data_IF_054070793357
#
_entry.id   IF_054070793357
#
_cell.length_a   1.000
_cell.length_b   1.000
_cell.length_c   1.000
_cell.angle_alpha   90.00
_cell.angle_beta   90.00
_cell.angle_gamma   90.00
#
_symmetry.space_group_name_H-M   'P 1'
#
loop_
_entity.id
_entity.type
_entity.pdbx_description
1 polymer ?
#
# COMPACT_ATOMS: atom_id res chain seq x y z
N UNK A 1 36.79 3.62 -8.69
CA UNK A 1 36.41 3.40 -7.75
C UNK A 1 36.42 1.88 -7.55
N UNK A 2 36.99 0.94 -6.85
CA UNK A 2 36.36 -0.34 -7.13
C UNK A 2 35.51 -0.56 -5.71
N UNK A 3 34.67 -1.84 -6.41
CA UNK A 3 33.87 -2.06 -5.47
C UNK A 3 34.09 -2.54 -3.96
N UNK A 4 35.11 -2.98 -3.64
CA UNK A 4 35.20 -2.93 -2.40
C UNK A 4 36.02 -1.92 -1.62
N UNK A 5 35.64 -0.40 -2.47
CA UNK A 5 35.96 0.62 -1.83
C UNK A 5 34.62 1.17 -1.46
N UNK A 6 33.25 0.85 -2.62
CA UNK A 6 32.12 1.03 -2.35
C UNK A 6 31.53 0.96 -0.86
N UNK A 7 32.02 -0.75 -0.81
CA UNK A 7 31.42 -1.30 -0.07
C UNK A 7 31.94 -1.18 1.38
N UNK A 8 33.22 -0.66 1.63
CA UNK A 8 33.95 -0.04 2.75
C UNK A 8 33.14 0.95 3.37
N UNK A 9 32.96 2.03 2.38
CA UNK A 9 32.14 3.18 2.92
C UNK A 9 30.83 3.09 3.17
N UNK A 10 30.42 2.10 2.66
CA UNK A 10 29.06 1.38 2.97
C UNK A 10 28.95 1.07 4.20
N UNK A 11 29.84 0.12 4.95
CA UNK A 11 29.97 -0.35 6.18
C UNK A 11 30.34 1.08 7.14
N UNK A 12 30.87 1.96 6.29
CA UNK A 12 31.38 2.99 7.38
C UNK A 12 30.02 4.06 7.74
N UNK A 13 28.90 3.92 6.77
CA UNK A 13 28.04 5.35 7.09
C UNK A 13 26.56 3.89 6.93
N UNK A 14 26.32 3.28 6.63
CA UNK A 14 25.18 2.57 6.97
C UNK A 14 24.43 2.19 8.27
N UNK A 15 23.68 1.53 8.68
CA UNK A 15 22.85 1.13 9.93
C UNK A 15 23.46 -0.03 10.59
N UNK A 16 23.60 -0.19 11.56
CA UNK A 16 24.62 -1.43 12.19
C UNK A 16 23.83 -2.91 11.70
N UNK A 17 22.53 -3.09 11.41
CA UNK A 17 21.74 -4.07 11.11
C UNK A 17 22.13 -4.59 9.78
N UNK A 18 22.82 -3.12 8.80
CA UNK A 18 22.70 -3.75 7.72
C UNK A 18 24.49 -4.13 7.45
N UNK A 19 25.55 -4.07 8.51
CA UNK A 19 26.59 -4.20 8.37
C UNK A 19 27.15 -5.80 7.93
N UNK A 20 26.34 -6.75 8.69
CA UNK A 20 26.55 -8.14 8.44
C UNK A 20 26.33 -9.47 7.00
N UNK A 21 25.28 -8.13 6.32
CA UNK A 21 24.59 -8.35 5.03
C UNK A 21 25.77 -7.96 4.14
N UNK A 22 26.39 -6.53 4.51
CA UNK A 22 27.16 -5.78 3.92
C UNK A 22 28.47 -6.86 3.44
N UNK A 23 29.16 -7.64 4.28
CA UNK A 23 29.99 -8.17 4.89
C UNK A 23 30.01 -9.79 3.90
N UNK A 24 28.61 -10.12 4.22
CA UNK A 24 27.91 -11.53 3.56
C UNK A 24 28.36 -11.24 1.52
N UNK A 25 27.46 -9.91 0.88
CA UNK A 25 27.62 -9.61 -0.23
C UNK A 25 29.25 -9.48 -0.91
N UNK A 26 30.08 -8.63 0.07
CA UNK A 26 31.74 -8.40 -0.26
C UNK A 26 32.62 -9.80 -0.24
N UNK A 27 32.85 -10.58 0.63
CA UNK A 27 32.35 -11.95 0.62
C UNK A 27 32.58 -12.98 -0.59
N UNK A 28 31.02 -13.23 -0.67
CA UNK A 28 30.79 -13.68 -2.09
C UNK A 28 31.31 -13.01 -3.12
N UNK A 29 31.17 -11.71 -3.49
CA UNK A 29 31.91 -10.68 -4.58
C UNK A 29 33.64 -11.42 -4.37
N UNK A 30 34.17 -11.24 -3.71
CA UNK A 30 35.58 -11.35 -3.55
C UNK A 30 35.73 -12.99 -3.65
N UNK A 31 34.67 -13.73 -3.37
CA UNK A 31 34.96 -15.40 -3.96
C UNK A 31 34.50 -15.84 -5.23
N UNK A 32 34.08 -14.58 -6.42
CA UNK A 32 34.22 -14.40 -7.48
C UNK A 32 32.95 -15.14 -7.67
N UNK A 33 32.13 -14.88 -7.03
CA UNK A 33 30.75 -15.35 -7.17
C UNK A 33 29.85 -14.32 -8.07
N UNK A 34 28.70 -14.91 -9.17
CA UNK A 34 28.04 -13.62 -9.63
C UNK A 34 27.27 -12.75 -8.95
N UNK A 35 26.51 -11.65 -9.30
CA UNK A 35 25.94 -10.56 -8.55
C UNK A 35 24.73 -11.54 -8.08
N UNK A 36 23.74 -11.47 -8.98
CA UNK A 36 22.46 -11.81 -8.63
C UNK A 36 22.68 -13.04 -6.88
N UNK A 37 23.97 -13.39 -7.33
CA UNK A 37 23.96 -14.33 -5.97
C UNK A 37 24.50 -13.53 -5.09
N UNK A 38 25.35 -12.99 -5.03
CA UNK A 38 26.01 -12.08 -4.17
C UNK A 38 25.52 -11.38 -3.44
N UNK A 39 24.37 -10.87 -4.19
CA UNK A 39 23.22 -9.70 -3.66
C UNK A 39 21.82 -10.81 -3.19
N UNK A 40 21.89 -11.75 -3.03
CA UNK A 40 20.94 -12.81 -2.35
C UNK A 40 20.73 -12.44 -0.96
N UNK A 41 21.35 -12.05 0.35
CA UNK A 41 21.16 -11.70 1.33
C UNK A 41 19.92 -10.61 1.68
N UNK A 42 20.03 -9.42 0.39
CA UNK A 42 19.28 -8.62 0.68
C UNK A 42 17.96 -8.80 0.71
N UNK A 43 17.23 -10.12 0.21
CA UNK A 43 16.01 -10.42 0.47
C UNK A 43 15.10 -9.69 -0.60
N UNK A 44 16.02 -9.17 -1.49
CA UNK A 44 15.28 -8.43 -2.63
C UNK A 44 13.46 -9.16 -3.20
N UNK A 45 12.79 -8.44 -3.27
CA UNK A 45 11.34 -9.41 -4.20
C UNK A 45 11.73 -9.96 -4.93
N UNK A 46 11.14 -11.21 -5.14
CA UNK A 46 11.67 -12.67 -6.38
C UNK A 46 11.60 -11.60 -7.70
N UNK A 47 11.20 -10.60 -8.06
CA UNK A 47 11.06 -10.07 -9.57
C UNK A 47 12.48 -9.29 -9.42
N UNK A 48 12.79 -8.54 -8.67
CA UNK A 48 14.02 -7.76 -8.83
C UNK A 48 15.24 -8.98 -8.77
N UNK A 49 15.28 -10.08 -7.94
CA UNK A 49 16.04 -11.13 -8.28
C UNK A 49 16.39 -12.21 -9.38
N UNK A 50 15.55 -11.62 -10.15
CA UNK A 50 15.05 -12.65 -11.47
C UNK A 50 15.64 -11.79 -12.66
N UNK A 51 15.49 -10.47 -12.24
CA UNK A 51 16.07 -9.47 -13.01
C UNK A 51 17.15 -9.45 -13.15
N UNK A 52 17.93 -9.60 -11.75
CA UNK A 52 19.80 -9.57 -12.11
C UNK A 52 20.19 -11.02 -11.89
N UNK A 53 19.43 -12.28 -11.64
CA UNK A 53 19.72 -13.14 -12.66
C UNK A 53 19.97 -13.28 -13.92
N UNK A 54 18.72 -12.76 -14.19
CA UNK A 54 18.71 -12.79 -16.00
C UNK A 54 20.03 -11.69 -16.42
N UNK A 55 20.43 -10.82 -15.69
CA UNK A 55 21.10 -10.20 -16.05
C UNK A 55 22.89 -10.41 -15.71
N UNK A 56 22.76 -11.45 -15.14
CA UNK A 56 24.06 -12.11 -14.81
C UNK A 56 24.63 -12.70 -15.91
N UNK A 57 23.23 -13.35 -16.70
CA UNK A 57 23.25 -14.18 -17.59
C UNK A 57 23.67 -12.98 -19.43
N UNK A 58 23.27 -12.14 -18.72
CA UNK A 58 24.09 -11.31 -20.23
C UNK A 58 25.08 -10.88 -19.63
N UNK A 59 25.84 -9.84 -21.13
CA UNK A 59 27.53 -8.92 -20.91
C UNK A 59 27.24 -7.68 -19.97
N UNK A 60 25.98 -7.46 -19.24
CA UNK A 60 25.78 -5.98 -18.90
C UNK A 60 24.91 -5.82 -17.69
N UNK A 61 25.57 -6.80 -16.38
CA UNK A 61 25.09 -6.66 -14.84
C UNK A 61 24.80 -4.69 -14.69
N UNK A 62 25.65 -4.43 -14.28
CA UNK A 62 25.75 -3.04 -14.45
C UNK A 62 24.88 -2.36 -14.71
N UNK A 63 24.55 -2.20 -15.93
CA UNK A 63 22.81 -1.79 -16.91
C UNK A 63 21.82 -2.22 -15.67
N UNK A 64 21.35 -3.70 -15.45
CA UNK A 64 20.66 -4.54 -14.85
C UNK A 64 20.78 -3.96 -13.08
N UNK A 65 21.51 -3.60 -12.58
CA UNK A 65 21.61 -3.31 -11.13
C UNK A 65 21.30 -1.90 -11.09
N UNK A 66 21.25 -1.11 -11.84
CA UNK A 66 21.22 0.49 -12.05
C UNK A 66 19.22 0.11 -12.26
N UNK A 67 18.91 -0.61 -13.06
CA UNK A 67 17.32 -0.77 -13.36
C UNK A 67 16.42 -0.81 -12.25
N UNK A 68 17.28 -2.17 -11.38
CA UNK A 68 17.17 -2.65 -9.93
C UNK A 68 16.80 -1.23 -8.58
N UNK A 69 17.83 -0.91 -9.18
CA UNK A 69 17.77 -0.09 -8.12
C UNK A 69 16.68 1.51 -8.22
N UNK A 70 16.34 1.86 -9.95
CA UNK A 70 15.52 2.80 -10.17
C UNK A 70 14.15 2.06 -9.46
N UNK A 71 13.87 0.48 -9.48
CA UNK A 71 12.71 0.34 -9.41
C UNK A 71 12.68 0.08 -7.64
N UNK A 72 13.69 0.10 -7.01
CA UNK A 72 13.69 0.54 -5.12
C UNK A 72 13.68 2.14 -5.08
N UNK A 73 14.05 2.93 -5.86
CA UNK A 73 13.61 4.21 -5.60
C UNK A 73 12.35 4.29 -5.70
N UNK A 74 11.80 3.97 -6.68
CA UNK A 74 10.59 4.39 -7.50
C UNK A 74 9.21 3.69 -6.09
N UNK A 75 9.68 2.57 -5.54
CA UNK A 75 8.79 1.64 -4.42
C UNK A 75 9.49 3.13 -3.46
N UNK A 76 10.35 3.14 -2.71
CA UNK A 76 10.87 3.82 -1.60
C UNK A 76 10.07 4.99 -1.63
N UNK A 77 10.14 5.82 -3.28
CA UNK A 77 9.12 7.42 -2.86
C UNK A 77 7.45 6.96 -2.49
N UNK A 78 7.09 5.82 -3.64
CA UNK A 78 5.74 5.57 -3.21
C UNK A 78 5.33 5.68 -1.43
N UNK A 79 6.49 4.55 -0.93
CA UNK A 79 6.21 4.33 0.46
C UNK A 79 6.32 5.51 1.03
N UNK A 80 7.09 6.33 1.01
CA UNK A 80 7.78 7.78 1.68
C UNK A 80 6.29 8.79 1.53
N UNK A 81 5.67 9.20 0.20
CA UNK A 81 4.09 9.95 0.52
C UNK A 81 3.49 9.40 0.64
N UNK A 82 3.11 7.65 0.44
CA UNK A 82 1.87 7.24 1.60
C UNK A 82 2.13 7.39 2.72
N UNK A 83 3.37 7.58 3.54
CA UNK A 83 3.41 7.49 5.24
C UNK A 83 3.54 9.16 5.30
N UNK A 84 3.57 10.29 4.35
CA UNK A 84 3.72 11.45 4.85
C UNK A 84 2.20 12.04 4.78
N UNK A 85 1.35 11.42 3.43
CA UNK A 85 0.02 11.65 3.38
C UNK A 85 -0.93 11.09 4.45
N UNK A 86 -0.34 9.88 5.19
CA UNK A 86 -1.46 9.02 6.20
C UNK A 86 -0.87 9.31 7.50
N UNK A 87 -0.29 9.91 7.65
CA UNK A 87 0.35 10.44 8.51
C UNK A 87 -0.65 11.82 9.61
N UNK A 88 -1.52 12.66 8.71
CA UNK A 88 -2.16 13.55 9.18
C UNK A 88 -3.61 12.91 9.59
N UNK A 89 -4.33 11.57 9.10
CA UNK A 89 -5.19 11.18 9.06
C UNK A 89 -5.11 10.24 10.79
N UNK A 90 -3.60 9.62 10.32
CA UNK A 90 -3.45 8.94 11.83
C UNK A 90 -3.16 9.47 13.04
N UNK A 91 -2.57 10.61 13.20
CA UNK A 91 -2.25 11.35 13.77
C UNK A 91 -4.03 12.25 14.76
N UNK A 92 -4.83 12.48 13.42
CA UNK A 92 -5.62 12.75 14.05
C UNK A 92 -7.03 12.23 14.47
N UNK A 93 -6.66 10.68 14.05
CA UNK A 93 -7.45 9.57 14.39
C UNK A 93 -6.84 9.16 16.19
N UNK A 94 -5.73 9.37 16.47
CA UNK A 94 -4.78 8.78 17.45
C UNK A 94 -5.91 9.89 18.62
N UNK A 95 -5.28 11.33 18.23
CA UNK A 95 -5.91 12.21 18.95
C UNK A 95 -7.15 12.19 19.48
N UNK A 96 -8.23 11.86 18.67
CA UNK A 96 -9.80 11.54 18.54
C UNK A 96 -9.44 10.42 19.77
N UNK A 97 -9.24 9.47 19.43
CA UNK A 97 -9.34 7.81 20.48
C UNK A 97 -9.02 7.83 21.45
N UNK A 98 -7.56 9.12 21.61
CA UNK A 98 -7.48 9.15 22.94
C UNK A 98 -8.39 9.90 24.07
N UNK A 99 -8.69 11.19 23.33
CA UNK A 99 -9.88 12.38 23.90
C UNK A 99 -11.23 11.35 24.31
N UNK A 100 -11.55 10.54 22.76
CA UNK A 100 -13.12 9.74 23.56
C UNK A 100 -12.33 8.71 24.23
N UNK A 101 -11.50 8.24 24.75
CA UNK A 101 -11.13 6.94 25.93
C UNK A 101 -11.13 7.96 27.08
N UNK A 102 -10.31 8.86 27.51
CA UNK A 102 -10.39 10.06 28.65
C UNK A 102 -11.96 10.27 28.86
N UNK A 103 -12.73 10.46 27.94
CA UNK A 103 -14.19 11.16 28.05
C UNK A 103 -14.58 9.62 28.71
N UNK A 104 -14.94 8.43 28.29
CA UNK A 104 -15.34 7.34 28.84
C UNK A 104 -14.99 6.70 29.85
N UNK A 105 -13.67 6.65 30.37
CA UNK A 105 -12.93 6.56 31.33
C UNK A 105 -13.35 7.02 32.76
N UNK A 106 -13.31 8.59 32.43
CA UNK A 106 -13.35 9.55 33.17
C UNK A 106 -14.18 10.39 33.76
N UNK A 107 -14.80 11.21 32.59
CA UNK A 107 -15.94 12.33 32.10
C UNK A 107 -17.17 11.50 32.53
N UNK A 108 -17.38 10.38 31.61
CA UNK A 108 -18.77 9.78 31.34
C UNK A 108 -19.20 9.02 32.99
N UNK A 109 -18.23 8.43 33.59
CA UNK A 109 -18.81 7.63 35.13
C UNK A 109 -19.16 9.00 36.13
N UNK A 110 -17.98 9.93 35.90
CA UNK A 110 -18.05 11.21 36.72
C UNK A 110 -19.90 11.83 36.85
N UNK A 111 -20.36 12.33 35.47
CA UNK A 111 -21.44 13.04 35.23
C UNK A 111 -22.46 11.91 35.52
N UNK A 112 -22.40 10.26 35.41
CA UNK A 112 -23.50 9.12 35.95
C UNK A 112 -23.76 8.91 37.45
N UNK A 113 -22.95 9.37 38.03
CA UNK A 113 -22.86 9.89 39.47
C UNK A 113 -23.39 10.58 40.12
N UNK A 114 -22.87 11.75 39.68
CA UNK A 114 -24.40 13.14 39.78
C UNK A 114 -25.60 13.47 39.11
N UNK A 115 -26.05 12.12 38.72
CA UNK A 115 -27.13 12.09 37.76
C UNK A 115 -28.19 11.27 38.02
N UNK A 116 -29.57 11.39 38.83
CA UNK A 116 -30.26 10.79 39.15
C UNK A 116 -30.77 9.47 38.29
N UNK A 117 -30.55 8.28 38.50
CA UNK A 117 -31.08 6.94 37.81
C UNK A 117 -32.49 7.43 37.23
N UNK A 118 -33.19 7.83 38.11
CA UNK A 118 -34.97 7.89 37.12
C UNK A 118 -35.02 9.23 36.11
N UNK A 119 -34.37 10.43 36.24
CA UNK A 119 -34.61 10.75 35.19
C UNK A 119 -33.79 10.94 33.78
N UNK A 120 -32.64 9.80 33.61
CA UNK A 120 -32.10 9.27 32.42
C UNK A 120 -32.71 8.84 31.40
N UNK A 121 -32.64 9.27 30.26
CA UNK A 121 -33.53 8.31 28.87
C UNK A 121 -33.12 6.79 29.04
N UNK A 122 -33.53 6.41 28.35
CA UNK A 122 -34.12 4.27 28.02
C UNK A 122 -32.41 3.73 27.61
N UNK A 123 -32.15 4.84 26.99
CA UNK A 123 -30.88 4.13 26.11
C UNK A 123 -29.57 4.35 26.57
N UNK A 124 -29.74 5.38 27.95
CA UNK A 124 -28.02 5.41 28.86
C UNK A 124 -28.37 4.54 30.08
N UNK A 125 -29.29 4.23 30.26
CA UNK A 125 -29.49 3.25 31.83
C UNK A 125 -28.45 2.32 31.71
N UNK A 126 -28.62 1.27 30.50
CA UNK A 126 -27.68 0.60 29.97
C UNK A 126 -26.27 0.48 30.64
N UNK A 127 -25.49 1.66 30.45
CA UNK A 127 -24.26 2.16 30.56
C UNK A 127 -24.22 2.56 32.18
N UNK A 128 -24.82 2.81 32.89
CA UNK A 128 -25.15 3.13 34.61
C UNK A 128 -24.35 1.57 35.15
N UNK A 129 -23.84 0.45 34.26
CA UNK A 129 -23.40 -1.14 34.71
C UNK A 129 -22.09 -0.75 34.95
N UNK A 130 -21.27 -0.81 36.03
CA UNK A 130 -19.90 -0.89 36.15
C UNK A 130 -18.87 -1.05 35.14
N UNK A 131 -19.28 -1.95 34.50
CA UNK A 131 -19.04 -2.50 33.56
C UNK A 131 -18.98 -1.22 32.20
N UNK A 132 -19.75 -0.86 32.42
CA UNK A 132 -20.19 -0.24 31.03
C UNK A 132 -18.49 0.92 30.09
N UNK A 133 -18.44 1.63 31.21
CA UNK A 133 -17.23 2.16 30.68
C UNK A 133 -15.75 1.78 30.33
N UNK A 134 -15.58 0.58 30.87
CA UNK A 134 -14.70 -0.58 29.64
C UNK A 134 -15.28 -0.77 28.49
N UNK A 135 -16.43 -1.07 28.54
CA UNK A 135 -16.80 -1.57 27.07
C UNK A 135 -17.11 -0.50 25.72
N UNK A 136 -17.50 0.43 26.32
CA UNK A 136 -17.67 1.76 25.75
C UNK A 136 -15.91 2.22 25.45
N UNK A 137 -14.77 2.29 26.58
CA UNK A 137 -13.59 2.73 25.96
C UNK A 137 -13.30 1.52 24.97
N UNK A 138 -13.41 0.11 24.92
CA UNK A 138 -13.30 -0.35 24.03
C UNK A 138 -13.98 -0.64 22.78
N UNK A 139 -15.38 -0.34 22.72
CA UNK A 139 -15.86 -0.22 21.74
C UNK A 139 -15.99 0.79 20.26
N UNK A 140 -14.42 1.43 19.75
CA UNK A 140 -14.34 1.88 19.12
C UNK A 140 -12.90 1.00 18.53
N UNK A 141 -12.15 0.62 19.47
CA UNK A 141 -10.81 -0.78 19.06
C UNK A 141 -11.93 -1.89 18.25
N UNK A 142 -12.60 -2.43 19.29
CA UNK A 142 -13.36 -3.40 19.03
C UNK A 142 -14.23 -2.96 17.61
N UNK A 143 -14.95 -2.07 17.07
CA UNK A 143 -15.44 -1.70 15.63
C UNK A 143 -14.61 -1.61 14.54
N UNK A 144 -13.28 -1.04 14.93
CA UNK A 144 -12.14 -1.43 14.26
C UNK A 144 -11.67 -2.25 13.74
N UNK A 145 -11.62 -3.35 14.90
CA UNK A 145 -10.76 -4.41 14.57
C UNK A 145 -11.32 -5.68 14.08
N UNK A 146 -13.14 -5.44 14.50
CA UNK A 146 -13.81 -5.86 14.13
C UNK A 146 -14.35 -6.01 12.30
N UNK A 147 -14.53 -4.78 12.17
CA UNK A 147 -14.22 -3.95 10.59
C UNK A 147 -13.26 -5.00 9.77
N UNK A 148 -11.76 -4.58 10.50
CA UNK A 148 -10.69 -5.00 9.59
C UNK A 148 -10.65 -6.94 9.60
N UNK A 149 -11.06 -7.64 10.72
CA UNK A 149 -11.50 -8.94 10.39
C UNK A 149 -12.53 -8.86 9.26
N UNK A 150 -13.50 -8.52 9.08
CA UNK A 150 -14.53 -8.81 8.43
C UNK A 150 -14.17 -8.98 6.94
N UNK A 151 -13.43 -7.34 6.12
CA UNK A 151 -12.61 -6.94 5.72
C UNK A 151 -11.92 -8.65 5.06
N UNK A 152 -11.28 -8.85 5.90
CA UNK A 152 -9.98 -9.77 5.84
C UNK A 152 -10.79 -11.44 5.23
N UNK A 153 -11.98 -11.47 6.34
CA UNK A 153 -13.25 -12.64 6.03
C UNK A 153 -14.05 -12.80 4.84
N UNK A 154 -14.08 -11.31 4.23
CA UNK A 154 -14.46 -11.47 2.89
C UNK A 154 -13.99 -11.94 1.60
N UNK A 155 -14.73 -13.35 1.15
CA UNK A 155 -13.98 -13.75 0.08
C UNK A 155 -12.83 -12.53 -1.11
N UNK A 156 -11.77 -12.73 -0.87
CA UNK A 156 -11.08 -11.57 -2.40
C UNK A 156 -11.73 -11.36 -3.74
N UNK A 157 -12.31 -12.78 -4.09
CA UNK A 157 -12.97 -12.50 -5.57
C UNK A 157 -14.03 -10.99 -4.99
N UNK A 158 -14.73 -10.97 -4.13
CA UNK A 158 -15.59 -9.96 -3.86
C UNK A 158 -15.28 -9.01 -3.45
N UNK A 159 -14.20 -8.77 -2.84
CA UNK A 159 -13.71 -7.65 -2.70
C UNK A 159 -12.34 -6.76 -3.37
N UNK A 160 -12.54 -8.02 -4.62
CA UNK A 160 -11.93 -7.67 -6.48
C UNK A 160 -12.58 -7.00 -7.08
N UNK A 161 -13.97 -7.26 -6.92
CA UNK A 161 -15.30 -6.61 -7.88
C UNK A 161 -15.93 -5.13 -7.58
N UNK A 162 -15.41 -4.66 -6.25
CA UNK A 162 -15.82 -3.45 -6.30
C UNK A 162 -14.68 -2.29 -7.01
N UNK A 163 -15.78 -1.45 -8.28
CA UNK A 163 -15.18 -0.94 -9.23
C UNK A 163 -14.07 0.00 -8.49
N UNK A 164 -13.89 0.20 -7.34
CA UNK A 164 -13.12 1.39 -6.77
C UNK A 164 -11.80 0.33 -6.80
N UNK A 165 -11.87 -0.88 -6.19
CA UNK A 165 -10.67 -1.66 -6.08
C UNK A 165 -10.02 -2.48 -7.47
N UNK A 166 -11.21 -2.20 -8.17
CA UNK A 166 -10.84 -2.86 -9.35
C UNK A 166 -9.94 -1.67 -10.77
N UNK A 167 -10.24 -0.20 -10.38
CA UNK A 167 -9.86 0.37 -10.78
C UNK A 167 -8.38 0.53 -10.32
N UNK A 168 -8.37 0.84 -8.95
CA UNK A 168 -6.83 0.53 -8.39
C UNK A 168 -5.55 -0.49 -8.90
N UNK A 169 -6.07 -1.78 -8.96
CA UNK A 169 -5.44 -2.91 -9.39
C UNK A 169 -5.53 -3.17 -10.91
N UNK A 170 -6.55 -2.29 -11.89
CA UNK A 170 -5.64 -2.04 -12.76
C UNK A 170 -4.68 -1.22 -13.12
N UNK A 171 -4.57 -0.01 -12.37
CA UNK A 171 -3.40 0.64 -12.63
C UNK A 171 -2.03 0.21 -11.98
N UNK A 172 -2.42 -0.70 -10.76
CA UNK A 172 -1.14 -1.20 -10.55
C UNK A 172 -0.36 -2.38 -11.37
N UNK A 173 -1.45 -3.02 -11.50
CA UNK A 173 -0.99 -4.01 -12.49
C UNK A 173 -0.42 -3.62 -14.24
N UNK A 174 -1.03 -2.41 -14.46
CA UNK A 174 -0.58 -1.76 -15.97
C UNK A 174 0.42 -1.43 -15.26
N UNK A 175 0.97 -0.81 -14.15
CA UNK A 175 2.08 0.03 -13.88
C UNK A 175 3.88 -1.05 -14.05
N UNK A 176 2.67 -2.52 -13.15
CA UNK A 176 4.08 -3.21 -13.10
C UNK A 176 4.33 -4.29 -14.32
N UNK A 177 3.49 -4.24 -15.31
CA UNK A 177 3.47 -4.35 -16.58
C UNK A 177 4.56 -3.51 -17.38
N UNK A 178 4.10 -2.21 -17.45
CA UNK A 178 5.00 -1.33 -18.10
C UNK A 178 6.38 -1.25 -17.80
N UNK A 179 6.80 -1.36 -15.98
CA UNK A 179 7.90 -0.67 -15.24
C UNK A 179 8.51 -2.55 -15.52
N UNK A 180 8.40 -3.91 -15.29
CA UNK A 180 8.84 -4.81 -15.32
C UNK A 180 9.34 -4.95 -16.95
N UNK A 181 8.05 -5.28 -17.68
CA UNK A 181 8.72 -5.05 -19.36
C UNK A 181 9.24 -4.17 -19.83
N UNK A 182 8.99 -2.79 -19.70
CA UNK A 182 9.87 -1.70 -20.13
C UNK A 182 10.83 -2.03 -19.63
N UNK A 183 11.81 -2.37 -18.19
CA UNK A 183 12.76 -2.44 -18.10
C UNK A 183 13.52 -3.35 -18.64
N UNK A 184 12.89 -5.00 -18.99
CA UNK A 184 13.88 -6.17 -19.71
C UNK A 184 13.91 -5.37 -21.45
N UNK A 185 13.12 -4.80 -21.55
CA UNK A 185 13.12 -4.25 -23.10
C UNK A 185 14.36 -3.43 -23.17
N UNK A 186 13.85 -2.14 -22.61
CA UNK A 186 14.93 -1.06 -22.50
C UNK A 186 16.39 -1.38 -22.20
N UNK A 187 16.60 -2.51 -21.16
CA UNK A 187 18.26 -3.53 -21.40
C UNK A 187 18.56 -4.20 -22.01
N UNK A 188 17.58 -4.51 -23.42
CA UNK A 188 18.06 -5.30 -24.60
C UNK A 188 17.62 -6.29 -24.62
N UNK A 189 16.77 -6.88 -23.88
CA UNK A 189 16.34 -8.09 -23.88
C UNK A 189 14.79 -8.68 -24.75
N UNK A 190 14.61 -9.35 -25.60
CA UNK A 190 13.47 -9.78 -26.10
C UNK A 190 12.18 -10.20 -25.13
N UNK A 191 11.18 -9.46 -26.21
CA UNK A 191 9.34 -9.40 -25.12
C UNK A 191 9.58 -11.33 -24.49
N UNK A 192 10.17 -12.10 -25.74
CA UNK A 192 10.12 -13.53 -25.01
C UNK A 192 10.91 -13.82 -23.48
N UNK A 193 12.44 -13.47 -23.45
CA UNK A 193 13.09 -13.49 -22.47
C UNK A 193 12.71 -12.81 -21.61
N UNK A 194 12.15 -11.68 -21.75
CA UNK A 194 11.36 -10.90 -20.19
C UNK A 194 9.99 -11.80 -19.83
N UNK A 195 9.21 -12.23 -20.72
CA UNK A 195 8.10 -13.22 -20.37
C UNK A 195 8.45 -13.81 -19.49
N UNK A 196 9.69 -14.75 -20.05
CA UNK A 196 10.68 -15.74 -19.37
C UNK A 196 10.39 -15.86 -18.11
N UNK A 197 11.35 -14.70 -17.80
CA UNK A 197 11.99 -14.17 -16.78
C UNK A 197 10.89 -13.93 -15.58
N UNK A 198 9.82 -13.04 -16.22
CA UNK A 198 8.60 -12.61 -15.17
C UNK A 198 8.11 -14.06 -14.57
N UNK A 199 7.51 -14.94 -15.25
CA UNK A 199 7.08 -16.08 -15.04
C UNK A 199 7.78 -16.76 -13.95
N UNK A 200 8.72 -17.09 -13.85
CA UNK A 200 9.16 -17.66 -13.13
C UNK A 200 9.63 -16.88 -11.73
N UNK A 201 10.00 -15.41 -11.67
CA UNK A 201 10.17 -14.71 -10.46
C UNK A 201 8.80 -14.02 -10.15
N UNK A 202 7.13 -14.64 -10.24
CA UNK A 202 6.04 -13.69 -9.86
C UNK A 202 5.72 -14.91 -9.50
N UNK A 203 4.16 -14.39 -8.48
CA UNK A 203 3.58 -15.67 -7.50
C UNK A 203 2.02 -14.78 -7.80
N UNK A 204 1.08 -15.75 -7.72
CA UNK A 204 -0.13 -15.40 -7.99
C UNK A 204 -0.91 -15.10 -9.07
N UNK A 205 -1.80 -13.96 -9.03
CA UNK A 205 -2.23 -12.86 -9.72
C UNK A 205 -1.43 -12.74 -10.69
N UNK A 206 -0.30 -12.01 -10.43
CA UNK A 206 1.02 -11.18 -11.32
C UNK A 206 1.16 -12.57 -11.97
N UNK A 207 2.12 -13.80 -11.64
CA UNK A 207 2.03 -15.00 -12.94
C UNK A 207 1.50 -15.23 -14.07
N UNK A 208 0.29 -15.00 -12.92
CA UNK A 208 -1.13 -16.03 -14.23
C UNK A 208 -1.46 -14.66 -15.24
N UNK A 209 -0.83 -13.33 -14.93
CA UNK A 209 -0.75 -12.47 -15.87
C UNK A 209 -0.68 -12.75 -16.98
N UNK A 210 1.06 -12.59 -16.95
CA UNK A 210 2.44 -13.14 -17.13
C UNK A 210 2.28 -14.13 -18.13
N UNK A 211 1.86 -15.00 -17.62
CA UNK A 211 1.37 -16.69 -18.69
C UNK A 211 0.56 -16.68 -19.18
N UNK A 212 -0.73 -15.34 -19.13
CA UNK A 212 -1.42 -15.59 -19.89
C UNK A 212 -0.99 -14.76 -21.46
N UNK A 213 -0.63 -13.56 -21.22
CA UNK A 213 -0.26 -12.15 -22.25
C UNK A 213 1.15 -13.35 -23.08
N UNK A 214 1.96 -13.83 -22.04
CA UNK A 214 2.79 -14.49 -22.77
C UNK A 214 2.53 -16.22 -23.80
N UNK A 215 1.53 -16.53 -23.12
CA UNK A 215 0.63 -17.85 -24.49
C UNK A 215 0.36 -16.95 -25.35
N UNK A 216 -0.45 -15.88 -25.03
CA UNK A 216 -1.41 -15.22 -26.38
C UNK A 216 -0.13 -15.10 -27.42
N UNK A 217 0.68 -14.22 -27.08
CA UNK A 217 1.86 -13.69 -27.85
C UNK A 217 2.31 -14.37 -28.53
N UNK A 218 2.97 -15.75 -28.23
CA UNK A 218 3.28 -17.17 -28.57
C UNK A 218 2.46 -17.44 -29.72
N UNK A 219 1.07 -17.15 -29.71
CA UNK A 219 -0.04 -18.13 -30.84
C UNK A 219 -0.30 -17.21 -31.66
N UNK A 220 0.75 -16.28 -32.14
CA UNK A 220 0.41 -15.07 -32.91
C UNK A 220 -0.33 -13.79 -32.67
N UNK A 221 -1.08 -13.69 -31.52
CA UNK A 221 -1.78 -12.55 -31.43
C UNK A 221 -0.62 -11.61 -30.79
N UNK A 222 -1.43 -10.18 -31.68
CA UNK A 222 -0.53 -9.29 -30.92
C UNK A 222 -0.54 -8.73 -29.76
N UNK A 223 0.70 -8.00 -28.89
CA UNK A 223 0.26 -7.88 -27.69
C UNK A 223 -0.52 -6.79 -26.98
N UNK A 224 -1.21 -6.08 -27.52
CA UNK A 224 -1.50 -5.52 -27.18
C UNK A 224 -3.69 -5.66 -27.38
N UNK A 225 -3.80 -6.63 -28.41
CA UNK A 225 -4.86 -7.30 -28.30
C UNK A 225 -4.84 -8.59 -27.24
N UNK A 226 -4.05 -9.09 -26.54
CA UNK A 226 -3.86 -9.99 -25.99
C UNK A 226 -4.27 -9.39 -24.13
N UNK A 227 -3.94 -8.13 -24.18
CA UNK A 227 -4.57 -7.24 -23.11
C UNK A 227 -5.55 -6.87 -22.96
N UNK A 228 -6.09 -6.38 -24.08
CA UNK A 228 -7.68 -6.00 -24.49
C UNK A 228 -8.58 -6.86 -23.60
N UNK A 229 -8.24 -8.02 -24.23
CA UNK A 229 -9.43 -9.23 -23.45
C UNK A 229 -9.72 -9.52 -22.24
N UNK A 230 -8.56 -9.62 -21.04
CA UNK A 230 -8.44 -9.43 -19.84
C UNK A 230 -8.97 -8.56 -18.97
N UNK A 231 -9.16 -6.87 -19.27
CA UNK A 231 -9.26 -5.69 -18.35
C UNK A 231 -8.48 -5.54 -16.97
N UNK A 232 -7.14 -6.40 -17.38
CA UNK A 232 -6.25 -6.46 -15.95
C UNK A 232 -5.75 -5.32 -16.48
N UNK A 233 -5.35 -4.64 -17.64
CA UNK A 233 -4.40 -3.57 -17.79
C UNK A 233 -5.06 -2.58 -18.45
N UNK A 234 -4.92 -0.89 -18.10
CA UNK A 234 -5.60 0.05 -18.32
C UNK A 234 -5.35 0.59 -20.01
N UNK A 235 -6.64 0.72 -20.53
CA UNK A 235 -6.57 1.25 -21.87
C UNK A 235 -5.72 2.03 -22.87
N UNK A 236 -4.88 2.63 -21.57
CA UNK A 236 -4.16 3.95 -22.36
C UNK A 236 -2.52 2.97 -22.79
N UNK A 237 -2.26 2.61 -21.56
CA UNK A 237 -1.11 1.27 -21.62
C UNK A 237 -1.26 0.57 -22.85
N UNK A 238 -2.90 0.18 -23.17
CA UNK A 238 -3.13 -0.86 -23.97
C UNK A 238 -2.66 -0.06 -25.89
N UNK A 239 -3.48 1.02 -25.59
CA UNK A 239 -3.00 1.93 -26.70
C UNK A 239 -1.54 2.59 -27.16
N UNK A 240 -0.71 2.42 -26.45
CA UNK A 240 0.45 2.59 -26.31
C UNK A 240 1.41 1.53 -26.79
N UNK A 241 0.98 0.36 -26.30
CA UNK A 241 1.78 -0.79 -26.73
C UNK A 241 1.41 -1.25 -28.30
N UNK A 242 0.35 -0.91 -28.97
CA UNK A 242 -0.14 -1.36 -30.19
C UNK A 242 0.53 0.05 -31.28
N UNK A 243 0.96 1.86 -30.44
CA UNK A 243 1.81 2.84 -31.14
C UNK A 243 3.12 2.08 -31.27
N UNK A 244 3.24 1.71 -30.33
CA UNK A 244 4.84 1.32 -30.00
C UNK A 244 5.55 0.26 -30.66
N UNK A 245 4.48 -0.92 -31.44
CA UNK A 245 4.87 -1.94 -32.09
C UNK A 245 5.31 -1.46 -33.86
N UNK A 246 4.77 -0.18 -34.23
CA UNK A 246 5.05 0.45 -35.13
C UNK A 246 6.36 0.92 -35.34
N UNK A 247 6.51 2.08 -34.29
CA UNK A 247 7.86 3.02 -34.12
C UNK A 247 9.20 1.96 -33.58
N UNK A 248 9.01 0.42 -33.05
CA UNK A 248 10.17 0.01 -32.45
C UNK A 248 10.73 0.15 -31.28
N UNK A 249 10.19 0.74 -30.64
CA UNK A 249 10.42 1.58 -29.10
C UNK A 249 9.97 1.61 -27.79
N UNK A 250 9.65 -0.11 -28.00
CA UNK A 250 8.69 -0.24 -26.68
C UNK A 250 9.35 0.15 -26.03
N UNK A 251 10.94 -0.35 -25.54
CA UNK A 251 11.06 -0.19 -23.95
C UNK A 251 10.79 1.54 -23.49
N UNK A 252 11.63 2.29 -24.01
CA UNK A 252 11.68 3.27 -23.54
C UNK A 252 10.01 4.15 -23.48
N UNK A 253 9.01 4.19 -24.26
CA UNK A 253 7.24 4.15 -24.21
C UNK A 253 6.96 3.26 -23.07
N UNK A 254 7.67 2.49 -22.57
CA UNK A 254 6.37 1.55 -21.35
C UNK A 254 7.58 2.33 -20.12
N UNK A 255 8.52 2.76 -20.25
CA UNK A 255 9.19 3.37 -19.33
C UNK A 255 8.54 4.50 -19.00
N UNK A 256 8.11 5.75 -19.77
CA UNK A 256 7.61 6.68 -20.23
C UNK A 256 5.88 6.66 -19.27
N UNK A 257 5.30 5.60 -19.61
CA UNK A 257 4.07 4.98 -19.31
C UNK A 257 3.84 4.50 -17.82
N UNK A 258 5.07 4.01 -17.20
CA UNK A 258 5.22 3.35 -16.01
C UNK A 258 5.58 5.08 -15.02
N UNK A 259 5.93 5.79 -15.64
CA UNK A 259 5.91 7.15 -14.74
C UNK A 259 4.42 8.04 -14.90
N UNK A 260 3.78 7.83 -15.88
CA UNK A 260 2.33 8.59 -15.50
C UNK A 260 1.60 7.46 -14.86
N UNK A 261 1.30 6.19 -15.08
CA UNK A 261 0.43 5.50 -14.24
C UNK A 261 1.39 5.71 -12.89
N UNK A 262 2.17 5.94 -12.38
CA UNK A 262 2.74 5.74 -11.17
C UNK A 262 2.46 7.10 -10.27
N UNK A 263 1.88 8.22 -11.30
CA UNK A 263 1.12 9.68 -10.76
C UNK A 263 0.12 9.53 -10.77
N UNK A 264 -0.73 8.64 -11.46
CA UNK A 264 -2.75 8.03 -11.78
C UNK A 264 -2.45 7.70 -9.98
N UNK A 265 -1.66 6.43 -9.75
CA UNK A 265 -1.92 5.70 -8.99
C UNK A 265 -1.86 6.90 -6.97
N UNK A 266 -0.99 7.29 -7.62
CA UNK A 266 -0.31 8.60 -6.50
C UNK A 266 -2.02 9.32 -6.07
N UNK A 267 -2.20 9.70 -7.28
CA UNK A 267 -3.05 10.35 -7.26
C UNK A 267 -4.66 9.65 -7.00
N UNK A 268 -4.81 8.65 -6.94
CA UNK A 268 -5.94 8.03 -6.82
C UNK A 268 -5.91 7.31 -4.92
N UNK A 269 -4.22 7.60 -4.36
CA UNK A 269 -3.95 7.33 -2.99
C UNK A 269 -4.74 8.70 -2.65
N UNK A 270 -4.24 9.82 -3.33
CA UNK A 270 -4.39 10.87 -1.90
C UNK A 270 -5.97 11.29 -2.40
N UNK A 271 -6.84 11.22 -3.28
CA UNK A 271 -8.62 11.31 -3.43
C UNK A 271 -9.16 10.22 -2.58
N UNK A 272 -8.71 8.97 -2.46
CA UNK A 272 -8.89 7.74 -1.19
C UNK A 272 -8.71 8.25 0.13
N UNK A 273 -7.76 9.43 0.14
CA UNK A 273 -6.91 9.49 1.80
C UNK A 273 -8.00 10.66 2.36
N UNK A 274 -8.28 11.47 1.02
CA UNK A 274 -9.29 12.51 1.49
C UNK A 274 -10.57 12.12 1.72
N UNK A 275 -10.96 11.12 1.03
CA UNK A 275 -12.22 10.30 1.84
C UNK A 275 -12.81 10.04 2.90
N UNK A 276 -11.33 10.10 3.69
CA UNK A 276 -11.46 9.55 4.73
C UNK A 276 -11.54 10.63 6.05
N UNK A 277 -11.42 12.11 5.86
CA UNK A 277 -11.82 13.35 6.35
C UNK A 277 -13.01 13.36 6.73
N UNK A 278 -14.05 13.22 5.77
CA UNK A 278 -15.33 13.26 6.16
C UNK A 278 -16.15 12.31 7.66
N UNK A 279 -15.83 11.10 6.74
CA UNK A 279 -15.50 9.78 8.37
C UNK A 279 -14.68 10.86 9.53
N UNK A 280 -13.89 11.01 9.54
CA UNK A 280 -12.91 11.57 10.80
C UNK A 280 -13.93 12.58 11.31
N UNK A 281 -14.64 14.10 10.47
CA UNK A 281 -15.27 14.77 10.95
C UNK A 281 -16.95 14.84 11.15
N UNK A 282 -17.03 13.60 10.96
CA UNK A 282 -18.26 12.49 11.13
C UNK A 282 -18.05 12.29 12.65
N UNK A 283 -17.01 11.54 12.79
CA UNK A 283 -16.65 10.90 14.05
C UNK A 283 -16.86 11.77 15.24
N UNK A 284 -15.70 13.20 15.01
CA UNK A 284 -15.59 13.80 15.44
C UNK A 284 -17.03 14.88 16.08
N UNK A 285 -18.21 15.06 15.29
CA UNK A 285 -19.13 15.93 15.11
C UNK A 285 -20.73 14.68 16.37
N UNK A 286 -20.10 13.32 16.12
CA UNK A 286 -20.84 12.46 17.17
C UNK A 286 -20.28 12.74 18.16
N UNK A 287 -18.96 12.39 18.03
CA UNK A 287 -18.83 12.45 19.59
C UNK A 287 -18.98 13.66 20.49
N UNK A 288 -18.55 15.42 19.41
CA UNK A 288 -18.86 16.35 20.39
C UNK A 288 -20.36 16.36 20.52
N UNK A 289 -21.26 15.98 19.56
CA UNK A 289 -22.78 15.78 19.42
C UNK A 289 -23.77 15.11 20.93
N UNK A 290 -22.83 13.71 21.18
CA UNK A 290 -23.05 13.12 21.79
C UNK A 290 -22.55 13.84 23.69
N UNK A 291 -21.17 14.16 23.83
CA UNK A 291 -21.00 15.55 24.65
C UNK A 291 -21.80 16.48 25.22
N UNK A 292 -22.24 17.23 24.14
CA UNK A 292 -23.66 17.97 23.76
C UNK A 292 -24.53 17.65 24.93
N UNK A 293 -25.38 16.55 24.12
CA UNK A 293 -26.64 16.07 25.00
C UNK A 293 -26.44 15.73 26.44
N UNK A 294 -24.64 15.05 26.79
CA UNK A 294 -24.96 14.37 28.02
C UNK A 294 -24.49 15.44 29.28
N UNK A 295 -24.02 16.55 28.67
CA UNK A 295 -23.76 17.89 29.00
C UNK A 295 -24.83 18.62 29.76
N UNK A 296 -25.96 19.14 28.38
CA UNK A 296 -26.88 19.84 28.39
C UNK A 296 -27.62 19.72 29.10
N UNK A 297 -28.16 18.04 29.28
CA UNK A 297 -29.45 17.52 29.69
C UNK A 297 -29.67 17.30 31.19
N UNK A 298 -28.40 17.03 31.98
CA UNK A 298 -28.29 17.02 33.47
C UNK A 298 -28.53 19.15 33.95
N UNK A 299 -27.82 19.93 33.29
CA UNK A 299 -27.92 21.29 33.61
C UNK A 299 -29.11 21.62 33.27
N UNK A 300 -30.20 21.12 32.30
CA UNK A 300 -31.31 21.83 31.97
C UNK A 300 -32.49 20.96 33.18
N UNK A 301 -31.89 19.76 33.11
CA UNK A 301 -32.68 19.21 34.52
C UNK A 301 -32.30 19.89 36.23
N UNK A 302 -31.42 20.28 35.97
CA UNK A 302 -30.60 21.00 37.42
C UNK A 302 -31.68 22.33 37.11
N UNK A 303 -31.25 23.51 36.01
CA UNK A 303 -32.37 24.00 36.02
C UNK A 303 -34.04 23.94 36.21
N UNK A 304 -34.43 23.48 36.17
CA UNK A 304 -35.65 23.02 36.32
C UNK A 304 -35.97 22.86 37.39
N UNK A 305 -35.14 22.38 38.21
CA UNK A 305 -35.23 22.36 40.03
C UNK A 305 -34.81 23.43 40.54
N UNK A 306 -34.59 24.37 40.24
CA UNK A 306 -34.48 25.80 40.69
C UNK A 306 -36.06 26.25 41.17
N UNK A 307 -36.48 27.10 42.46
CA UNK A 307 -37.54 27.53 42.79
C UNK A 307 -37.82 29.15 41.90
N UNK A 308 -38.48 29.05 41.11
CA UNK A 308 -39.19 30.10 40.49
C UNK A 308 -40.67 30.01 40.81
#
# INVERSE_FOLDING_TARGET
>A
MSTKEALDILVRFEDPLLIPVIHEIQDRLQQGNRLSFSLEPLKLPTALQQLLTVGDQTERPLMILRQVIRLLELESQMKKKFWKMARYPIVLAASLLLLFMFYALYVFPSLLEMSNPATLPLFVRPLLHPSAKYVMAFAPVTMVTGLVLLIRHIPMKRLLRMKMIEKMLRLYYSYLFTIEVGSFIDAGFSLEEAFHALEQGQTGKKKQMYQMLHHRQKSGQPLSEAMQDENIIDVETVGLVHIARESGDLGPLLLEQAALLHESIEEEVEKKLLLIEPALYGGLTVMTGTLFLILYYPIQLAIQQLPF
#
